data_IF_980006539287
#
_entry.id   IF_980006539287
#
_cell.length_a   1.000
_cell.length_b   1.000
_cell.length_c   1.000
_cell.angle_alpha   90.00
_cell.angle_beta   90.00
_cell.angle_gamma   90.00
#
_symmetry.space_group_name_H-M   'P 1'
#
loop_
_entity.id
_entity.type
_entity.pdbx_description
1 polymer ?
#
# COMPACT_ATOMS: atom_id res chain seq x y z
N UNK A 1 18.06 23.02 22.95
CA UNK A 1 16.90 23.32 23.25
C UNK A 1 15.94 21.70 23.02
N UNK A 2 16.01 21.24 23.86
CA UNK A 2 14.80 19.66 23.37
C UNK A 2 13.66 19.67 23.18
N UNK A 3 13.04 19.66 21.95
CA UNK A 3 11.92 19.43 21.11
C UNK A 3 10.86 21.06 22.36
N UNK A 4 10.86 21.75 21.59
CA UNK A 4 9.46 22.04 21.74
C UNK A 4 8.44 22.06 21.45
N UNK A 5 7.76 20.82 21.08
CA UNK A 5 6.61 20.09 21.52
C UNK A 5 6.43 20.03 23.01
N UNK A 6 7.65 19.48 23.82
CA UNK A 6 7.08 19.39 25.58
C UNK A 6 6.66 20.66 25.63
N UNK A 7 6.86 22.02 25.58
CA UNK A 7 6.12 23.23 26.49
C UNK A 7 4.64 22.47 25.76
N UNK A 8 3.96 22.78 24.54
CA UNK A 8 2.85 22.43 24.31
C UNK A 8 1.92 21.06 25.13
N UNK A 9 2.56 19.94 24.76
CA UNK A 9 1.93 18.35 25.81
C UNK A 9 1.96 19.37 27.30
N UNK A 10 2.94 20.41 27.95
CA UNK A 10 2.67 20.25 29.27
C UNK A 10 1.53 21.03 29.25
N UNK A 11 1.33 22.26 28.58
CA UNK A 11 0.39 23.22 28.65
C UNK A 11 -0.91 22.09 28.03
N UNK A 12 -1.16 21.20 27.53
CA UNK A 12 -2.78 20.80 27.13
C UNK A 12 -2.64 20.11 28.61
N UNK A 13 -1.90 19.10 29.45
CA UNK A 13 -1.75 18.80 30.90
C UNK A 13 -2.70 19.84 31.41
N UNK A 14 -1.86 20.89 32.18
CA UNK A 14 -2.68 22.14 32.79
C UNK A 14 -3.74 22.25 32.51
N UNK A 15 -3.95 22.34 31.03
CA UNK A 15 -5.54 23.35 30.70
C UNK A 15 -6.55 22.11 31.37
N UNK A 16 -6.31 20.41 31.30
CA UNK A 16 -6.89 19.53 31.85
C UNK A 16 -7.42 19.56 33.16
N UNK A 17 -6.31 19.90 33.97
CA UNK A 17 -5.77 20.34 35.33
C UNK A 17 -7.16 21.18 35.77
N UNK A 18 -7.01 22.44 35.27
CA UNK A 18 -7.74 23.38 35.19
C UNK A 18 -9.16 22.94 35.16
N UNK A 19 -9.83 22.11 33.77
CA UNK A 19 -10.92 22.08 33.52
C UNK A 19 -11.61 21.25 34.64
N UNK A 20 -10.67 20.06 35.19
CA UNK A 20 -11.06 19.17 36.65
C UNK A 20 -11.08 20.46 37.64
N UNK A 21 -10.76 21.40 37.78
CA UNK A 21 -11.08 22.16 39.03
C UNK A 21 -12.01 23.09 38.74
N UNK A 22 -12.36 23.31 37.99
CA UNK A 22 -13.51 24.01 37.58
C UNK A 22 -14.85 23.19 37.90
N UNK A 23 -14.69 22.33 36.90
CA UNK A 23 -16.15 21.23 37.37
C UNK A 23 -16.37 20.93 38.82
N UNK A 24 -15.33 20.28 39.58
CA UNK A 24 -15.18 20.76 41.06
C UNK A 24 -15.97 21.79 41.29
N UNK A 25 -15.33 22.82 41.23
CA UNK A 25 -15.67 24.00 41.95
C UNK A 25 -17.54 24.40 41.30
N UNK A 26 -17.82 23.95 40.44
CA UNK A 26 -19.24 23.94 39.53
C UNK A 26 -20.19 23.35 40.38
N UNK A 27 -19.96 22.14 41.56
CA UNK A 27 -20.87 21.74 42.51
C UNK A 27 -20.72 22.64 43.43
N UNK A 28 -20.48 23.27 43.33
CA UNK A 28 -20.38 24.80 44.93
C UNK A 28 -20.84 26.22 44.38
N UNK A 29 -21.69 25.86 43.45
CA UNK A 29 -22.41 27.56 42.64
C UNK A 29 -23.58 27.99 43.29
N UNK A 30 -23.00 29.13 44.29
CA UNK A 30 -24.11 30.08 44.83
C UNK A 30 -25.21 30.55 44.26
N UNK A 31 -26.34 29.67 45.42
CA UNK A 31 -27.87 30.37 45.73
C UNK A 31 -27.83 32.03 45.21
N UNK A 32 -28.00 32.36 44.29
CA UNK A 32 -28.26 33.81 44.27
C UNK A 32 -30.31 34.12 44.93
N UNK A 33 -30.09 34.53 46.36
CA UNK A 33 -31.76 34.69 46.88
C UNK A 33 -31.65 35.94 46.85
N UNK A 34 -32.73 36.79 46.44
CA UNK A 34 -33.55 38.14 46.37
C UNK A 34 -34.57 38.04 46.93
N UNK A 35 -34.64 38.57 48.04
CA UNK A 35 -35.27 38.38 49.27
C UNK A 35 -35.97 40.06 49.73
N UNK A 36 -37.21 40.69 49.13
CA UNK A 36 -37.76 42.31 49.54
C UNK A 36 -39.19 41.80 49.07
N UNK A 37 -40.04 42.34 49.71
CA UNK A 37 -41.40 43.48 49.61
C UNK A 37 -40.94 44.41 49.44
N UNK A 38 -42.23 45.09 47.99
CA UNK A 38 -41.40 46.21 47.60
C UNK A 38 -42.11 47.14 49.18
N UNK A 39 -40.67 48.72 48.66
CA UNK A 39 -40.68 49.39 49.76
C UNK A 39 -41.77 49.97 50.83
N UNK A 40 -43.13 49.91 50.17
CA UNK A 40 -44.17 50.49 51.03
C UNK A 40 -44.88 49.48 51.53
N UNK A 41 -44.66 47.86 51.78
CA UNK A 41 -44.96 47.01 52.62
C UNK A 41 -44.47 46.06 53.24
N UNK A 42 -43.44 46.99 54.34
CA UNK A 42 -43.63 46.32 55.60
C UNK A 42 -42.16 45.31 55.54
N UNK A 43 -41.23 45.17 56.38
CA UNK A 43 -39.62 45.37 57.06
C UNK A 43 -39.58 43.62 56.69
N UNK A 44 -38.41 42.83 56.31
CA UNK A 44 -37.95 42.13 56.12
C UNK A 44 -38.19 41.08 57.30
N UNK A 45 -38.56 39.94 57.71
CA UNK A 45 -38.52 38.63 58.83
C UNK A 45 -37.32 38.42 59.54
N UNK A 46 -36.76 38.98 60.38
CA UNK A 46 -35.46 38.81 60.97
C UNK A 46 -35.20 36.95 61.05
N UNK A 47 -36.02 36.12 61.62
CA UNK A 47 -36.09 34.79 62.04
C UNK A 47 -35.96 34.03 60.48
N UNK A 48 -36.49 34.44 59.20
CA UNK A 48 -36.50 34.16 58.25
C UNK A 48 -34.88 33.89 57.30
N UNK A 49 -33.94 35.31 57.71
CA UNK A 49 -32.78 35.62 57.87
C UNK A 49 -32.28 34.73 58.74
N UNK A 50 -32.08 34.53 59.68
CA UNK A 50 -31.11 33.34 60.10
C UNK A 50 -31.73 31.99 60.05
N UNK A 51 -32.76 31.87 59.34
CA UNK A 51 -32.88 30.12 59.10
C UNK A 51 -32.21 30.19 58.04
N UNK A 52 -32.34 30.99 56.76
CA UNK A 52 -31.21 31.08 55.60
C UNK A 52 -29.75 31.10 55.69
N UNK A 53 -29.75 32.02 56.60
CA UNK A 53 -27.85 31.82 57.15
C UNK A 53 -27.71 30.47 57.81
N UNK A 54 -28.59 29.84 58.38
CA UNK A 54 -27.88 28.37 58.81
C UNK A 54 -28.06 27.25 57.62
N UNK A 55 -28.88 27.86 56.81
CA UNK A 55 -28.54 26.71 55.14
C UNK A 55 -27.43 26.93 54.71
N UNK A 56 -27.05 28.18 54.57
CA UNK A 56 -26.12 28.71 53.59
C UNK A 56 -24.55 27.88 54.37
N UNK A 57 -24.76 28.01 55.79
CA UNK A 57 -23.33 27.02 56.46
C UNK A 57 -23.01 25.49 56.30
N UNK A 58 -25.06 25.18 55.82
CA UNK A 58 -24.50 23.86 55.27
C UNK A 58 -24.11 23.62 54.46
N UNK A 59 -22.72 22.99 54.47
CA UNK A 59 -22.23 22.97 52.76
C UNK A 59 -22.65 22.04 52.57
N UNK A 60 -23.36 21.42 52.57
CA UNK A 60 -24.09 19.78 52.03
C UNK A 60 -25.39 19.92 51.43
N UNK A 61 -25.89 20.64 50.98
CA UNK A 61 -27.37 21.37 50.82
C UNK A 61 -27.65 21.80 49.80
N UNK A 62 -27.32 21.35 48.44
CA UNK A 62 -27.56 21.36 47.04
C UNK A 62 -29.18 21.90 46.51
N UNK A 63 -30.14 21.71 47.36
CA UNK A 63 -31.37 21.73 47.21
C UNK A 63 -32.40 21.59 48.20
N UNK A 64 -32.51 23.17 48.44
CA UNK A 64 -33.77 23.32 49.46
C UNK A 64 -34.24 24.49 49.24
N UNK A 65 -35.63 24.55 48.22
CA UNK A 65 -36.33 25.79 47.58
C UNK A 65 -37.31 26.27 48.56
N UNK A 66 -37.55 27.18 49.55
CA UNK A 66 -37.69 27.88 50.43
C UNK A 66 -38.46 28.95 49.61
N UNK A 67 -39.82 28.68 48.72
CA UNK A 67 -40.51 29.62 48.16
C UNK A 67 -41.65 30.44 48.92
N UNK A 68 -41.22 31.58 49.87
CA UNK A 68 -42.14 32.35 49.93
C UNK A 68 -42.56 33.47 48.80
N UNK A 69 -44.12 33.97 48.98
CA UNK A 69 -44.53 34.65 47.86
C UNK A 69 -43.67 35.25 47.45
N UNK A 70 -42.93 36.13 47.89
CA UNK A 70 -41.76 37.54 47.69
C UNK A 70 -40.69 36.94 47.12
N UNK A 71 -40.18 35.32 47.46
CA UNK A 71 -39.04 35.00 46.77
C UNK A 71 -38.69 34.84 45.46
N UNK A 72 -37.80 34.87 44.94
CA UNK A 72 -37.62 34.66 43.22
C UNK A 72 -36.57 33.91 43.12
N UNK A 73 -35.99 32.49 43.16
CA UNK A 73 -34.68 32.07 43.27
C UNK A 73 -34.48 32.00 41.56
N UNK A 74 -33.55 32.50 41.56
CA UNK A 74 -32.47 31.93 40.02
C UNK A 74 -31.37 31.74 40.13
N UNK A 75 -31.19 30.34 39.40
CA UNK A 75 -29.76 29.62 39.28
C UNK A 75 -29.08 30.64 38.00
N UNK A 76 -28.32 31.85 38.68
CA UNK A 76 -27.00 31.75 37.89
C UNK A 76 -26.21 31.15 37.90
N UNK A 77 -26.84 30.17 36.70
CA UNK A 77 -25.32 29.32 35.82
C UNK A 77 -24.23 30.09 34.90
N UNK A 78 -23.20 30.85 35.57
CA UNK A 78 -22.20 31.38 34.55
C UNK A 78 -22.23 30.55 33.21
N UNK A 79 -21.72 31.45 31.89
CA UNK A 79 -22.08 30.61 30.98
C UNK A 79 -20.49 29.81 30.56
N UNK A 80 -20.83 28.51 31.06
CA UNK A 80 -19.81 27.53 31.19
C UNK A 80 -19.25 27.37 29.81
N UNK A 81 -20.34 27.31 29.00
CA UNK A 81 -19.81 26.36 27.64
C UNK A 81 -18.60 26.81 26.71
N UNK A 82 -18.45 28.81 26.98
CA UNK A 82 -17.61 29.33 26.24
C UNK A 82 -16.17 29.00 27.18
N UNK A 83 -15.76 28.70 28.35
CA UNK A 83 -15.18 28.08 28.97
C UNK A 83 -14.61 26.58 28.77
N UNK A 84 -15.14 25.49 29.22
CA UNK A 84 -15.01 24.41 28.80
C UNK A 84 -14.97 23.87 27.37
N UNK A 85 -15.75 24.60 26.30
CA UNK A 85 -15.69 24.41 25.17
C UNK A 85 -14.41 23.38 24.42
N UNK A 86 -14.70 22.68 23.41
CA UNK A 86 -13.45 21.49 22.89
C UNK A 86 -12.31 22.80 22.10
N UNK A 87 -12.89 24.15 21.33
CA UNK A 87 -12.59 24.95 20.52
C UNK A 87 -11.15 25.34 21.50
N UNK A 88 -11.15 25.47 22.81
CA UNK A 88 -9.82 25.80 23.31
C UNK A 88 -8.19 25.08 23.22
N UNK A 89 -8.95 23.99 22.90
CA UNK A 89 -7.60 23.08 22.51
C UNK A 89 -7.31 23.16 21.43
N UNK A 90 -7.80 23.27 20.12
CA UNK A 90 -7.46 23.21 18.89
C UNK A 90 -6.52 24.08 18.62
N UNK A 91 -5.83 25.32 19.00
CA UNK A 91 -4.43 25.63 19.24
C UNK A 91 -3.97 24.90 19.69
N UNK A 92 -3.59 24.27 20.76
CA UNK A 92 -2.77 23.35 21.65
C UNK A 92 -3.08 22.15 20.65
N UNK A 93 -3.86 21.65 20.28
CA UNK A 93 -3.64 20.27 19.68
C UNK A 93 -2.77 20.31 18.19
N UNK A 94 -3.26 21.66 17.61
CA UNK A 94 -2.42 21.56 16.23
C UNK A 94 -0.79 22.23 16.07
N UNK A 95 -0.52 23.19 17.77
CA UNK A 95 0.74 22.92 18.08
C UNK A 95 1.17 22.14 18.20
N UNK A 96 0.56 21.02 19.24
CA UNK A 96 1.48 19.73 19.24
C UNK A 96 1.53 19.07 17.40
N UNK A 97 0.30 19.01 16.97
CA UNK A 97 0.48 17.99 15.94
C UNK A 97 1.47 18.82 14.72
N UNK A 98 2.00 19.99 14.83
CA UNK A 98 2.96 20.96 13.95
C UNK A 98 4.41 20.11 14.85
N UNK A 99 4.34 20.40 15.75
CA UNK A 99 5.07 20.03 16.91
C UNK A 99 6.11 18.90 17.10
N UNK A 100 4.90 18.11 16.70
CA UNK A 100 4.87 16.11 16.51
C UNK A 100 5.34 15.92 15.31
N UNK A 101 5.39 16.94 14.16
CA UNK A 101 5.43 17.09 12.52
C UNK A 101 4.38 15.67 11.97
N UNK A 102 3.52 15.74 12.83
CA UNK A 102 2.73 14.55 12.33
C UNK A 102 2.15 14.70 11.08
N UNK A 103 2.69 14.55 9.74
CA UNK A 103 2.63 14.59 8.97
C UNK A 103 1.09 12.72 8.21
N UNK A 104 1.19 11.99 8.96
CA UNK A 104 0.75 10.96 8.65
C UNK A 104 -0.81 11.25 9.08
N UNK A 105 -1.41 11.67 10.10
CA UNK A 105 -2.64 11.92 10.82
C UNK A 105 -3.01 12.95 9.75
N UNK A 106 -4.17 13.14 8.93
CA UNK A 106 -4.47 14.07 8.23
C UNK A 106 -5.43 13.92 7.23
N UNK A 107 -6.88 13.89 6.84
CA UNK A 107 -7.92 13.57 5.58
C UNK A 107 -7.53 14.06 4.48
N UNK A 108 -6.05 13.89 3.76
CA UNK A 108 -5.71 13.88 2.97
C UNK A 108 -5.75 12.60 1.61
N UNK A 109 -6.52 12.57 0.73
CA UNK A 109 -6.37 11.58 -0.55
C UNK A 109 -5.50 11.02 -0.63
N UNK A 110 -5.61 9.54 -0.27
CA UNK A 110 -4.53 8.66 -0.37
C UNK A 110 -3.05 9.08 -1.40
N UNK A 111 -3.24 9.91 -2.62
CA UNK A 111 -2.27 9.85 -3.27
C UNK A 111 -1.22 11.06 -2.75
N UNK A 112 -1.50 11.71 -1.81
CA UNK A 112 -0.51 12.73 -0.59
C UNK A 112 -0.12 11.90 0.14
N UNK A 113 -1.13 10.64 0.22
CA UNK A 113 -0.03 9.91 1.58
C UNK A 113 1.23 9.67 1.35
N UNK A 114 1.61 8.74 0.35
CA UNK A 114 3.24 8.36 -0.43
C UNK A 114 4.18 9.18 -0.05
N UNK A 115 3.50 10.39 -0.66
CA UNK A 115 4.57 11.98 -0.07
C UNK A 115 4.66 12.06 1.02
N UNK A 116 3.69 11.99 1.64
CA UNK A 116 3.81 12.24 3.76
C UNK A 116 4.82 11.58 3.77
N UNK A 117 4.68 10.24 3.56
CA UNK A 117 5.65 8.76 4.15
C UNK A 117 6.92 9.20 3.88
N UNK A 118 7.44 9.70 2.53
CA UNK A 118 8.66 9.74 2.23
C UNK A 118 9.11 10.98 3.30
N UNK A 119 8.74 12.19 2.64
CA UNK A 119 9.46 12.79 3.82
C UNK A 119 9.38 13.00 5.46
N UNK A 120 8.58 11.95 6.03
CA UNK A 120 8.92 11.02 7.53
C UNK A 120 10.17 10.44 7.08
N UNK A 121 10.68 9.66 6.17
CA UNK A 121 10.88 8.58 5.95
C UNK A 121 12.79 9.76 5.78
N UNK A 122 12.47 10.61 5.55
CA UNK A 122 14.22 11.15 5.50
C UNK A 122 14.32 11.95 6.41
N UNK A 123 13.12 12.72 7.39
CA UNK A 123 13.43 13.33 8.78
C UNK A 123 13.91 12.08 9.39
N UNK A 124 13.38 10.46 9.15
CA UNK A 124 13.86 10.13 10.31
C UNK A 124 15.49 9.69 10.07
N UNK A 125 15.81 9.45 8.23
CA UNK A 125 16.99 9.28 8.83
C UNK A 125 18.21 10.25 9.14
N UNK A 126 17.89 11.50 9.08
CA UNK A 126 18.29 12.82 9.67
C UNK A 126 18.30 12.44 10.87
N UNK A 127 17.15 12.09 12.08
CA UNK A 127 17.27 11.91 13.29
C UNK A 127 18.06 10.76 13.35
N UNK A 128 17.83 9.72 12.82
CA UNK A 128 18.96 8.87 13.07
C UNK A 128 20.86 8.73 13.14
N UNK A 129 21.23 10.36 12.30
CA UNK A 129 22.84 10.32 11.31
C UNK A 129 22.55 11.46 13.13
N UNK A 130 21.52 11.89 13.20
CA UNK A 130 21.80 12.78 14.43
C UNK A 130 21.93 12.19 15.74
N UNK A 131 21.35 11.05 16.24
CA UNK A 131 21.36 10.26 17.12
C UNK A 131 22.87 9.55 16.99
N UNK A 132 23.88 9.21 16.06
CA UNK A 132 24.51 8.63 15.81
C UNK A 132 25.72 9.06 16.48
N UNK A 133 25.66 10.45 15.51
CA UNK A 133 26.99 11.36 15.86
C UNK A 133 26.82 12.20 16.99
N UNK A 134 25.95 12.83 17.50
CA UNK A 134 25.88 13.70 18.57
C UNK A 134 25.44 12.63 20.35
N UNK A 135 25.18 11.56 19.86
CA UNK A 135 24.94 10.69 21.30
C UNK A 135 25.56 9.47 21.01
N UNK A 136 25.37 8.34 20.16
CA UNK A 136 26.05 7.10 20.37
C UNK A 136 27.35 7.31 19.74
N UNK A 137 28.17 8.05 19.15
CA UNK A 137 29.30 7.36 18.91
C UNK A 137 29.80 8.21 19.85
N UNK A 138 30.02 9.28 20.47
CA UNK A 138 30.61 9.61 21.68
C UNK A 138 30.65 8.81 22.91
N UNK A 139 29.41 7.91 23.08
CA UNK A 139 29.15 7.67 24.23
C UNK A 139 29.57 5.75 23.86
N UNK A 140 30.23 5.39 22.90
CA UNK A 140 30.68 3.86 22.61
C UNK A 140 32.02 4.61 22.89
N UNK A 141 32.67 5.69 22.18
CA UNK A 141 33.88 5.91 22.07
C UNK A 141 34.34 6.15 23.86
N UNK A 142 33.52 6.87 24.56
CA UNK A 142 33.87 6.64 26.10
C UNK A 142 34.04 5.22 26.73
N UNK A 143 32.82 4.64 26.60
CA UNK A 143 32.96 2.93 27.23
C UNK A 143 33.73 2.49 26.66
N UNK A 144 34.39 2.17 25.03
CA UNK A 144 35.80 1.63 24.94
C UNK A 144 36.91 2.06 25.37
N UNK A 145 37.21 3.62 25.97
CA UNK A 145 38.36 3.58 26.01
C UNK A 145 38.38 3.62 27.83
N UNK A 146 37.50 3.66 28.50
CA UNK A 146 37.24 3.34 29.76
C UNK A 146 37.50 1.76 29.86
N UNK A 147 37.09 0.89 29.05
CA UNK A 147 37.42 -0.42 29.36
C UNK A 147 38.27 -0.90 28.53
N UNK A 148 39.33 0.31 28.01
CA UNK A 148 41.28 0.28 27.50
C UNK A 148 41.23 -0.31 26.16
N UNK A 149 39.96 -0.79 24.95
CA UNK A 149 40.09 -0.80 23.74
C UNK A 149 40.34 0.12 23.07
N UNK A 150 41.39 -0.46 22.56
CA UNK A 150 42.48 0.61 21.50
C UNK A 150 40.99 1.02 20.08
N UNK A 151 40.75 0.07 19.60
CA UNK A 151 39.57 0.49 18.70
C UNK A 151 37.88 0.17 19.36
N UNK A 152 37.19 1.07 18.77
CA UNK A 152 35.92 1.25 19.12
C UNK A 152 34.67 0.80 17.81
N UNK A 153 33.95 -0.32 17.99
CA UNK A 153 32.85 0.03 17.22
C UNK A 153 31.81 1.10 16.73
N UNK A 154 31.62 0.87 15.22
CA UNK A 154 30.99 2.18 14.36
C UNK A 154 29.73 1.50 14.12
N UNK A 155 28.77 2.03 14.90
CA UNK A 155 27.40 1.75 15.01
C UNK A 155 26.80 2.47 13.96
N UNK A 156 26.03 1.67 13.33
CA UNK A 156 25.23 1.92 11.77
C UNK A 156 23.66 1.51 12.30
N UNK A 157 22.88 2.32 11.23
CA UNK A 157 21.54 2.13 10.80
C UNK A 157 21.38 1.44 9.69
N UNK A 158 20.84 0.08 9.62
CA UNK A 158 20.77 -0.50 8.24
C UNK A 158 19.58 0.19 7.75
N UNK A 159 19.84 0.79 6.13
CA UNK A 159 19.23 1.58 4.97
C UNK A 159 17.86 0.13 5.06
N UNK A 160 16.48 0.33 4.96
CA UNK A 160 15.36 -0.46 4.42
C UNK A 160 15.08 0.61 3.49
N UNK A 161 14.99 0.50 2.24
CA UNK A 161 14.25 1.00 1.22
C UNK A 161 12.73 0.70 0.95
N UNK A 162 11.65 1.38 1.80
CA UNK A 162 10.38 0.87 1.69
C UNK A 162 9.84 1.29 0.12
N UNK A 163 10.52 1.69 -0.64
CA UNK A 163 10.18 1.95 -2.18
C UNK A 163 9.67 1.13 -3.62
N UNK A 164 10.62 -0.37 -3.16
CA UNK A 164 10.31 -1.29 -4.14
C UNK A 164 10.61 -2.10 -4.34
N UNK A 165 9.75 -2.80 -2.95
CA UNK A 165 9.24 -4.20 -2.73
C UNK A 165 8.83 -4.99 -4.47
N UNK A 166 8.35 -4.82 -5.31
CA UNK A 166 8.13 -5.27 -6.77
C UNK A 166 9.45 -5.61 -7.26
N UNK A 167 10.25 -4.74 -7.24
CA UNK A 167 11.72 -4.70 -7.80
C UNK A 167 12.55 -5.93 -7.16
N UNK A 168 12.54 -5.90 -5.51
CA UNK A 168 13.29 -6.39 -4.95
C UNK A 168 12.72 -7.58 -5.05
N UNK A 169 11.14 -8.19 -4.53
CA UNK A 169 10.41 -9.20 -4.93
C UNK A 169 10.93 -10.19 -5.85
N UNK A 170 11.64 -9.57 -6.99
CA UNK A 170 11.96 -9.97 -8.50
C UNK A 170 13.23 -10.71 -8.24
N UNK A 171 14.00 -9.93 -7.40
CA UNK A 171 15.20 -9.67 -7.18
C UNK A 171 15.46 -10.75 -6.47
N UNK A 172 15.13 -11.02 -5.45
CA UNK A 172 14.50 -12.43 -4.41
C UNK A 172 14.48 -13.34 -4.97
N UNK A 173 13.56 -13.45 -5.73
CA UNK A 173 12.89 -14.55 -6.53
C UNK A 173 14.19 -14.86 -7.47
N UNK A 174 14.68 -14.29 -8.26
CA UNK A 174 15.62 -14.64 -9.08
C UNK A 174 16.74 -15.05 -8.45
N UNK A 175 17.27 -14.85 -6.80
CA UNK A 175 18.27 -15.17 -6.32
C UNK A 175 17.85 -16.86 -5.59
N UNK A 176 16.62 -16.77 -5.50
CA UNK A 176 16.11 -18.33 -4.84
C UNK A 176 16.14 -19.20 -6.04
N UNK A 177 15.27 -18.69 -7.64
CA UNK A 177 15.69 -19.51 -8.97
C UNK A 177 16.91 -20.02 -9.10
N UNK A 178 17.87 -19.01 -8.72
CA UNK A 178 19.53 -19.62 -9.20
C UNK A 178 20.10 -19.79 -8.24
N UNK A 179 19.58 -20.20 -6.95
CA UNK A 179 20.20 -21.29 -6.03
C UNK A 179 21.02 -20.42 -4.69
N UNK A 180 20.96 -19.08 -4.62
CA UNK A 180 21.69 -18.24 -4.12
C UNK A 180 21.15 -18.59 -2.51
N UNK A 181 19.82 -18.12 -2.34
CA UNK A 181 19.01 -18.06 -1.46
C UNK A 181 18.56 -19.65 -1.09
N UNK A 182 18.20 -20.01 -0.29
CA UNK A 182 17.78 -21.02 0.32
C UNK A 182 16.41 -20.73 0.51
N UNK A 183 15.17 -21.02 0.35
CA UNK A 183 13.75 -20.85 0.59
C UNK A 183 13.56 -20.42 1.49
N UNK A 184 14.21 -21.09 2.47
CA UNK A 184 13.56 -19.73 3.56
C UNK A 184 13.91 -18.31 3.38
N UNK A 185 15.16 -18.45 3.48
CA UNK A 185 15.97 -16.96 3.19
C UNK A 185 15.44 -16.07 2.18
N UNK A 186 15.12 -17.03 1.34
CA UNK A 186 14.08 -16.48 0.00
C UNK A 186 12.96 -15.42 0.52
N UNK A 187 11.74 -16.49 1.36
CA UNK A 187 10.76 -15.89 1.82
C UNK A 187 11.33 -15.04 3.24
N UNK A 188 11.98 -14.89 4.00
CA UNK A 188 12.19 -13.94 5.13
C UNK A 188 12.77 -12.69 4.08
N UNK A 189 13.84 -12.71 3.18
CA UNK A 189 13.87 -11.56 2.33
C UNK A 189 12.62 -10.83 1.90
N UNK A 190 11.97 -11.89 0.97
CA UNK A 190 10.42 -11.27 0.76
C UNK A 190 9.30 -10.49 1.39
N UNK A 191 9.39 -11.07 2.87
CA UNK A 191 8.70 -10.61 3.88
C UNK A 191 9.21 -9.55 4.71
N UNK A 192 10.83 -9.26 5.11
CA UNK A 192 11.13 -8.55 5.83
C UNK A 192 12.13 -7.49 5.07
N UNK A 193 12.26 -7.93 3.47
CA UNK A 193 13.04 -6.99 2.54
C UNK A 193 14.90 -6.83 2.89
N UNK A 194 14.87 -7.65 3.57
CA UNK A 194 16.43 -8.62 4.40
C UNK A 194 16.68 -9.71 3.73
N UNK A 195 18.32 -9.36 3.57
CA UNK A 195 19.05 -10.59 3.14
C UNK A 195 19.97 -11.17 4.42
N UNK A 196 19.82 -12.08 4.50
CA UNK A 196 20.98 -13.15 5.64
C UNK A 196 22.17 -12.70 5.33
N UNK A 197 22.48 -12.69 6.76
CA UNK A 197 23.89 -12.66 7.28
C UNK A 197 24.99 -13.29 6.37
N UNK A 198 26.36 -13.38 6.14
CA UNK A 198 27.18 -14.80 5.37
C UNK A 198 27.15 -16.07 6.06
N UNK A 199 27.14 -15.52 7.60
CA UNK A 199 27.12 -16.99 8.86
C UNK A 199 25.84 -17.53 8.77
N UNK A 200 25.22 -16.70 9.01
CA UNK A 200 23.53 -17.51 9.07
C UNK A 200 23.07 -18.16 8.03
N UNK A 201 23.34 -18.09 6.38
CA UNK A 201 23.72 -17.97 4.84
C UNK A 201 24.23 -19.66 4.67
N UNK A 202 25.55 -19.67 5.38
CA UNK A 202 26.35 -20.93 5.68
C UNK A 202 25.13 -22.01 6.34
N UNK A 203 24.98 -21.87 7.34
CA UNK A 203 24.10 -22.60 8.31
C UNK A 203 23.18 -23.25 7.64
N UNK A 204 22.21 -22.36 7.09
CA UNK A 204 20.94 -22.55 6.55
C UNK A 204 21.40 -23.19 5.39
N UNK A 205 22.12 -22.94 4.05
CA UNK A 205 22.55 -23.86 2.98
C UNK A 205 23.43 -25.00 3.19
N UNK A 206 23.44 -25.55 4.83
CA UNK A 206 24.22 -26.37 5.28
C UNK A 206 22.93 -27.70 5.29
N UNK A 207 21.94 -27.14 5.91
CA UNK A 207 20.81 -27.52 6.67
C UNK A 207 19.42 -27.80 5.31
N UNK A 208 19.63 -26.48 4.30
CA UNK A 208 18.72 -27.30 2.85
C UNK A 208 19.60 -27.80 1.83
N UNK A 209 20.94 -28.44 1.84
CA UNK A 209 21.53 -29.54 1.80
C UNK A 209 21.21 -31.24 1.80
N UNK A 210 20.87 -31.12 3.12
CA UNK A 210 20.42 -32.18 4.01
C UNK A 210 18.97 -32.76 3.83
N UNK A 211 18.25 -31.52 3.65
CA UNK A 211 16.60 -31.73 3.05
C UNK A 211 16.05 -32.12 1.93
N UNK A 212 17.26 -31.43 0.68
CA UNK A 212 17.05 -31.68 -0.60
C UNK A 212 17.98 -33.68 -0.67
N UNK A 213 19.14 -33.49 -0.05
CA UNK A 213 19.36 -35.32 0.08
C UNK A 213 17.84 -36.15 0.47
N UNK A 214 17.30 -36.02 1.45
CA UNK A 214 15.89 -36.42 1.69
C UNK A 214 15.22 -36.39 0.56
N UNK A 215 15.01 -35.45 -0.42
CA UNK A 215 14.11 -35.10 -1.28
C UNK A 215 13.53 -34.14 -1.59
N UNK A 216 13.30 -33.29 -0.05
CA UNK A 216 12.32 -32.15 -0.18
C UNK A 216 13.14 -31.34 -1.05
N UNK A 217 12.77 -30.29 -1.54
CA UNK A 217 12.69 -29.10 -2.38
C UNK A 217 13.08 -29.51 -4.01
N UNK A 218 12.99 -30.89 -4.33
CA UNK A 218 13.40 -31.08 -5.41
C UNK A 218 12.54 -30.32 -6.56
N UNK A 219 12.97 -29.82 -7.90
CA UNK A 219 12.46 -29.38 -8.81
C UNK A 219 11.60 -30.48 -9.29
N UNK A 220 9.87 -29.23 -9.38
CA UNK A 220 9.19 -30.25 -9.81
C UNK A 220 8.99 -30.00 -11.24
N UNK A 221 9.93 -29.70 -12.07
CA UNK A 221 9.79 -29.56 -13.77
C UNK A 221 12.09 -29.69 -13.21
N UNK A 222 12.04 -30.98 -14.25
CA UNK A 222 13.93 -31.66 -14.43
C UNK A 222 14.66 -32.11 -13.17
N UNK A 223 13.53 -32.39 -12.21
CA UNK A 223 14.39 -32.84 -10.91
C UNK A 223 14.38 -34.60 -11.28
N UNK A 224 15.73 -35.29 -11.13
CA UNK A 224 15.44 -36.49 -10.96
C UNK A 224 14.65 -37.00 -9.38
N UNK A 225 13.63 -37.85 -10.26
CA UNK A 225 12.77 -38.59 -8.95
C UNK A 225 13.73 -39.34 -8.73
N UNK A 226 13.77 -39.51 -6.95
CA UNK A 226 14.57 -40.66 -5.97
C UNK A 226 13.92 -41.73 -6.61
N UNK A 227 14.70 -42.79 -6.91
CA UNK A 227 14.07 -43.90 -7.22
C UNK A 227 15.05 -44.29 -8.84
N UNK A 228 15.30 -43.14 -9.33
CA UNK A 228 15.68 -43.41 -10.88
C UNK A 228 17.40 -43.23 -11.23
N UNK A 229 18.20 -44.46 -10.75
CA UNK A 229 19.39 -44.88 -10.85
C UNK A 229 19.78 -43.80 -12.56
N UNK A 230 20.84 -42.95 -13.11
CA UNK A 230 21.05 -42.55 -14.60
C UNK A 230 22.11 -43.01 -14.30
N UNK A 231 22.23 -44.65 -14.11
CA UNK A 231 23.25 -45.22 -14.48
C UNK A 231 23.53 -46.57 -15.39
N UNK A 232 24.04 -46.57 -16.00
CA UNK A 232 24.14 -48.12 -17.02
C UNK A 232 24.83 -48.90 -15.77
N UNK A 233 24.50 -50.36 -16.09
CA UNK A 233 25.08 -51.92 -14.93
C UNK A 233 26.61 -51.34 -15.57
N UNK A 234 27.22 -51.42 -14.42
CA UNK A 234 28.97 -51.77 -14.48
C UNK A 234 29.12 -52.75 -15.17
N UNK A 235 29.80 -52.90 -16.32
CA UNK A 235 30.59 -53.47 -16.86
C UNK A 235 30.38 -53.42 -18.33
N UNK A 236 30.58 -52.45 -19.41
CA UNK A 236 30.30 -52.08 -20.70
C UNK A 236 31.71 -51.09 -21.06
N UNK A 237 32.87 -51.31 -21.04
CA UNK A 237 33.66 -50.33 -21.83
C UNK A 237 33.92 -51.09 -22.72
N UNK A 238 33.66 -50.15 -24.07
CA UNK A 238 34.08 -50.63 -25.42
C UNK A 238 33.20 -50.64 -26.70
N UNK A 239 32.18 -50.09 -26.85
CA UNK A 239 31.09 -50.21 -27.74
C UNK A 239 30.84 -48.81 -28.52
N UNK A 240 31.37 -48.26 -29.26
CA UNK A 240 30.96 -46.85 -30.25
C UNK A 240 29.59 -47.13 -30.65
N UNK A 241 29.36 -45.38 -29.92
CA UNK A 241 27.76 -44.92 -30.23
C UNK A 241 27.77 -45.29 -31.39
N UNK A 242 26.89 -46.00 -31.79
CA UNK A 242 25.89 -45.73 -33.13
C UNK A 242 24.33 -45.46 -32.64
N UNK A 243 24.24 -43.96 -33.33
CA UNK A 243 23.64 -43.03 -33.93
C UNK A 243 23.22 -42.31 -32.37
N UNK A 244 23.85 -40.95 -32.54
CA UNK A 244 23.24 -40.19 -31.52
C UNK A 244 22.28 -39.40 -32.07
N UNK A 245 20.81 -40.13 -31.93
CA UNK A 245 19.97 -39.19 -31.77
C UNK A 245 19.55 -38.45 -30.66
N UNK A 246 19.76 -36.98 -31.74
CA UNK A 246 19.60 -35.74 -30.14
C UNK A 246 17.98 -35.16 -30.48
N UNK A 247 17.32 -35.77 -30.27
CA UNK A 247 15.77 -35.54 -29.85
C UNK A 247 16.25 -34.02 -28.45
N UNK A 248 15.60 -32.60 -29.30
CA UNK A 248 15.43 -31.86 -28.16
C UNK A 248 14.66 -31.87 -27.18
N UNK A 249 14.78 -31.72 -25.81
CA UNK A 249 14.50 -31.70 -24.82
C UNK A 249 13.00 -30.67 -24.90
N UNK A 250 12.00 -31.25 -24.91
CA UNK A 250 10.76 -30.40 -25.23
C UNK A 250 9.21 -31.17 -25.53
N UNK A 251 8.80 -32.41 -25.24
CA UNK A 251 7.87 -33.01 -24.94
C UNK A 251 6.87 -32.96 -23.98
N UNK A 252 7.04 -32.15 -22.70
CA UNK A 252 5.81 -32.17 -21.74
C UNK A 252 4.98 -31.76 -22.30
N UNK A 253 3.68 -31.54 -22.18
CA UNK A 253 1.96 -31.24 -22.28
C UNK A 253 2.35 -29.48 -22.45
N UNK A 254 3.17 -28.71 -21.97
CA UNK A 254 3.77 -27.46 -22.61
C UNK A 254 4.27 -26.99 -23.59
N UNK A 255 4.65 -28.57 -24.62
CA UNK A 255 5.26 -28.05 -25.88
C UNK A 255 4.26 -28.33 -26.41
N UNK A 256 2.79 -27.71 -26.57
CA UNK A 256 1.79 -27.52 -27.49
C UNK A 256 2.08 -26.04 -28.02
N UNK A 257 3.39 -25.74 -27.53
CA UNK A 257 3.82 -24.21 -28.13
C UNK A 257 4.57 -24.24 -29.80
N UNK A 258 4.61 -26.12 -29.96
CA UNK A 258 4.88 -26.27 -31.65
C UNK A 258 3.64 -25.46 -32.20
N UNK A 259 1.85 -25.03 -32.30
CA UNK A 259 1.48 -24.32 -32.73
C UNK A 259 1.37 -22.96 -33.44
N UNK A 260 2.22 -22.42 -32.79
CA UNK A 260 2.14 -20.74 -32.95
C UNK A 260 3.49 -20.54 -33.63
N UNK A 261 3.78 -19.61 -34.52
CA UNK A 261 5.05 -19.16 -35.32
C UNK A 261 5.23 -17.91 -34.68
N UNK A 262 6.75 -17.92 -33.69
CA UNK A 262 6.69 -16.37 -33.31
C UNK A 262 7.36 -15.44 -34.25
N UNK A 263 8.14 -15.95 -35.57
CA UNK A 263 8.26 -14.59 -36.48
C UNK A 263 6.37 -14.38 -36.71
N UNK A 264 5.38 -15.45 -37.36
CA UNK A 264 4.11 -14.94 -37.52
C UNK A 264 3.41 -13.77 -36.28
N UNK A 265 3.92 -13.83 -35.46
CA UNK A 265 3.17 -13.16 -34.15
C UNK A 265 3.55 -11.66 -34.41
N UNK A 266 5.20 -11.64 -34.21
CA UNK A 266 5.53 -10.27 -34.53
C UNK A 266 5.27 -9.35 -35.82
N UNK A 267 5.02 -9.94 -36.98
CA UNK A 267 4.64 -9.75 -38.16
C UNK A 267 3.19 -9.35 -37.97
N UNK A 268 2.08 -10.25 -37.46
CA UNK A 268 1.03 -9.85 -37.31
C UNK A 268 0.85 -8.56 -36.28
N UNK A 269 1.40 -8.47 -35.35
CA UNK A 269 1.22 -7.33 -34.70
C UNK A 269 2.23 -5.85 -35.94
N UNK A 270 2.95 -6.24 -36.49
CA UNK A 270 3.50 -4.57 -37.25
C UNK A 270 2.31 -4.88 -38.09
N UNK A 271 1.51 -5.56 -38.60
CA UNK A 271 0.57 -5.60 -40.02
C UNK A 271 -0.79 -4.78 -39.22
N UNK A 272 -1.00 -5.33 -38.09
CA UNK A 272 -1.98 -4.60 -36.82
C UNK A 272 -1.65 -3.21 -36.68
N UNK A 273 -0.41 -2.92 -36.28
CA UNK A 273 -0.22 -1.65 -36.11
C UNK A 273 -0.34 -0.52 -37.15
N UNK A 274 0.28 -0.83 -38.29
CA UNK A 274 -0.14 -0.59 -39.55
C UNK A 274 -1.44 -0.24 -40.45
N UNK A 275 -2.59 -1.21 -39.60
CA UNK A 275 -4.16 -1.13 -40.15
C UNK A 275 -4.27 -0.08 -39.14
N UNK A 276 -3.52 0.30 -37.67
CA UNK A 276 -4.64 1.10 -36.90
C UNK A 276 -4.11 2.35 -37.65
N UNK A 277 -3.10 2.97 -38.23
CA UNK A 277 -2.70 4.12 -38.92
C UNK A 277 -3.92 4.52 -39.87
N UNK A 278 -4.13 3.62 -40.36
CA UNK A 278 -5.04 3.43 -41.55
C UNK A 278 -6.32 3.85 -41.52
N UNK A 279 -6.73 3.23 -40.37
CA UNK A 279 -8.29 3.42 -39.70
C UNK A 279 -8.39 4.23 -39.10
N UNK A 280 -7.12 5.21 -38.52
CA UNK A 280 -7.12 6.17 -37.99
C UNK A 280 -7.24 7.43 -39.00
N UNK A 281 -6.64 7.20 -40.54
CA UNK A 281 -6.61 8.22 -41.21
C UNK A 281 -8.28 8.30 -42.30
N UNK A 282 -8.50 6.97 -42.23
CA UNK A 282 -9.93 6.92 -43.09
C UNK A 282 -10.93 7.99 -42.19
N UNK A 283 -10.69 7.70 -40.72
CA UNK A 283 -11.46 8.15 -39.88
C UNK A 283 -11.58 9.32 -39.78
N UNK A 284 -10.43 10.00 -40.13
CA UNK A 284 -10.25 11.79 -40.04
C UNK A 284 -10.12 11.97 -41.25
N UNK A 285 -10.51 11.35 -42.76
CA UNK A 285 -11.44 11.46 -43.52
C UNK A 285 -12.65 11.87 -43.88
N UNK A 286 -13.05 10.46 -43.36
CA UNK A 286 -14.29 10.53 -43.30
C UNK A 286 -15.40 11.40 -42.03
N UNK A 287 -14.82 11.46 -41.25
CA UNK A 287 -15.25 12.95 -40.45
C UNK A 287 -14.50 14.39 -40.45
N UNK A 288 -13.85 14.39 -41.52
CA UNK A 288 -13.06 15.78 -42.09
C UNK A 288 -12.16 16.60 -40.91
N UNK A 289 -11.18 15.21 -39.83
CA UNK A 289 -10.72 15.76 -38.57
C UNK A 289 -9.37 16.18 -39.14
N UNK A 290 -8.38 16.96 -38.55
CA UNK A 290 -7.35 17.22 -38.41
C UNK A 290 -6.86 16.22 -37.47
N UNK A 291 -6.74 15.67 -36.32
CA UNK A 291 -6.45 15.04 -35.72
C UNK A 291 -7.68 14.35 -34.65
N UNK A 292 -7.10 12.87 -34.45
CA UNK A 292 -8.23 12.11 -33.85
C UNK A 292 -7.89 12.82 -32.22
N UNK A 293 -9.33 12.41 -30.80
CA UNK A 293 -9.27 12.93 -29.76
C UNK A 293 -8.66 11.00 -29.41
N UNK A 294 -8.50 11.48 -27.64
CA UNK A 294 -7.72 9.91 -26.81
C UNK A 294 -9.37 8.92 -27.29
N UNK A 295 -10.66 9.34 -27.13
CA UNK A 295 -11.74 8.70 -27.40
C UNK A 295 -12.36 8.19 -28.71
N UNK A 296 -11.65 8.82 -30.16
CA UNK A 296 -11.88 8.78 -30.99
C UNK A 296 -10.70 8.02 -31.97
N UNK A 297 -9.63 8.05 -31.20
CA UNK A 297 -8.28 6.92 -30.88
C UNK A 297 -8.58 5.49 -30.32
N UNK A 298 -9.29 5.18 -29.43
CA UNK A 298 -10.07 3.91 -28.47
C UNK A 298 -10.96 3.42 -29.65
N UNK A 299 -11.84 4.03 -30.16
CA UNK A 299 -13.04 3.88 -30.98
C UNK A 299 -12.43 3.29 -32.17
N UNK A 300 -11.24 3.73 -33.02
CA UNK A 300 -10.49 3.50 -34.09
C UNK A 300 -9.70 2.10 -33.47
N UNK A 301 -9.31 1.81 -32.69
CA UNK A 301 -8.86 0.45 -31.82
C UNK A 301 -9.92 -0.60 -32.05
N UNK A 302 -11.14 -0.29 -31.10
CA UNK A 302 -12.03 -1.03 -31.01
C UNK A 302 -12.30 -1.85 -33.11
N UNK A 303 -12.66 -0.96 -33.99
CA UNK A 303 -12.65 -1.08 -35.49
C UNK A 303 -11.51 -2.34 -35.37
N UNK A 304 -10.23 -1.70 -35.50
CA UNK A 304 -8.66 -2.50 -35.61
C UNK A 304 -9.52 -4.34 -35.20
N UNK A 305 -9.64 -4.38 -33.79
CA UNK A 305 -9.59 -5.53 -33.28
C UNK A 305 -11.01 -6.72 -34.09
N UNK A 306 -12.21 -5.85 -34.62
CA UNK A 306 -13.08 -6.23 -35.04
C UNK A 306 -12.53 -6.51 -36.50
N UNK A 307 -12.00 -5.78 -37.34
CA UNK A 307 -11.36 -6.39 -38.81
C UNK A 307 -10.46 -7.03 -37.96
N UNK A 308 -9.70 -7.33 -37.38
CA UNK A 308 -8.36 -8.60 -37.39
C UNK A 308 -9.26 -9.52 -36.80
N UNK A 309 -10.25 -9.85 -35.85
CA UNK A 309 -11.12 -11.09 -35.95
C UNK A 309 -12.26 -11.29 -36.98
N UNK A 310 -12.22 -10.43 -37.63
CA UNK A 310 -13.06 -10.97 -38.72
C UNK A 310 -12.58 -11.51 -40.49
N UNK A 311 -11.47 -11.08 -40.48
CA UNK A 311 -10.77 -11.16 -41.83
C UNK A 311 -9.09 -11.53 -41.39
N UNK A 312 -8.45 -11.94 -42.62
CA UNK A 312 -7.41 -12.40 -42.68
C UNK A 312 -6.12 -11.32 -43.41
N UNK A 313 -4.76 -11.55 -42.61
CA UNK A 313 -4.43 -10.42 -42.52
C UNK A 313 -3.84 -9.41 -43.77
N UNK A 314 -3.83 -10.47 -44.47
CA UNK A 314 -3.79 -10.21 -46.27
C UNK A 314 -4.82 -8.87 -47.02
N UNK A 315 -5.77 -8.95 -46.45
CA UNK A 315 -7.06 -8.50 -46.86
C UNK A 315 -7.38 -7.14 -45.62
N UNK A 316 -7.05 -7.13 -45.03
CA UNK A 316 -7.30 -5.94 -43.37
C UNK A 316 -6.77 -4.48 -44.38
N UNK A 317 -5.99 -4.52 -45.30
CA UNK A 317 -5.74 -3.02 -45.74
C UNK A 317 -6.99 -2.54 -46.65
N UNK A 318 -8.10 -3.53 -47.25
CA UNK A 318 -8.76 -3.27 -48.75
C UNK A 318 -10.00 -3.25 -47.79
N UNK A 319 -10.09 -4.18 -47.22
CA UNK A 319 -11.61 -3.59 -45.51
C UNK A 319 -11.98 -2.47 -45.29
N UNK A 320 -10.91 -1.37 -44.74
CA UNK A 320 -10.60 -0.63 -44.45
C UNK A 320 -11.66 0.28 -44.09
N UNK A 321 -11.84 0.70 -45.17
CA UNK A 321 -13.36 1.55 -45.33
C UNK A 321 -15.02 1.12 -45.63
N UNK A 322 -15.13 -0.45 -45.31
CA UNK A 322 -16.08 -0.80 -44.81
C UNK A 322 -16.11 -1.44 -43.47
N UNK A 323 -15.71 -1.17 -42.89
CA UNK A 323 -15.31 -1.51 -41.42
C UNK A 323 -15.71 -0.18 -40.76
N UNK A 324 -14.75 1.05 -41.52
CA UNK A 324 -15.53 2.40 -41.02
C UNK A 324 -16.54 2.65 -41.19
N UNK A 325 -17.41 2.05 -42.26
CA UNK A 325 -18.73 2.54 -42.12
C UNK A 325 -19.61 1.69 -41.13
N UNK A 326 -19.64 0.88 -41.37
CA UNK A 326 -20.59 -0.89 -40.60
C UNK A 326 -19.33 -1.39 -39.60
N UNK A 327 -18.69 -1.37 -38.68
CA UNK A 327 -18.30 -1.94 -37.49
C UNK A 327 -18.88 -2.79 -37.13
N UNK A 328 -19.04 -4.11 -37.99
CA UNK A 328 -19.81 -5.29 -37.06
C UNK A 328 -19.22 -6.67 -37.57
N UNK A 329 -19.61 -7.39 -36.42
CA UNK A 329 -19.08 -9.07 -36.83
C UNK A 329 -19.75 -9.01 -37.97
N UNK A 330 -19.24 -10.25 -38.93
CA UNK A 330 -19.76 -10.71 -40.03
C UNK A 330 -19.12 -12.21 -40.12
N UNK A 331 -18.46 -12.91 -39.23
CA UNK A 331 -18.31 -13.77 -38.89
C UNK A 331 -17.90 -14.45 -37.95
N UNK A 332 -19.29 -15.37 -37.87
CA UNK A 332 -19.49 -15.49 -36.00
C UNK A 332 -18.34 -16.73 -35.75
N UNK A 333 -18.13 -18.41 -36.60
CA UNK A 333 -17.43 -19.12 -36.23
C UNK A 333 -16.15 -18.92 -35.92
N UNK A 334 -15.30 -18.09 -36.84
CA UNK A 334 -13.84 -17.33 -36.91
C UNK A 334 -13.85 -16.63 -35.08
N UNK A 335 -14.79 -16.38 -34.73
CA UNK A 335 -15.48 -15.14 -33.50
C UNK A 335 -14.85 -16.58 -32.14
N UNK A 336 -16.00 -17.62 -32.65
CA UNK A 336 -15.68 -18.47 -31.22
C UNK A 336 -14.34 -19.48 -31.37
N UNK A 337 -13.72 -19.34 -32.20
CA UNK A 337 -12.59 -20.31 -32.32
C UNK A 337 -11.30 -19.10 -31.48
N UNK A 338 -11.39 -17.85 -31.83
CA UNK A 338 -11.08 -16.56 -30.79
C UNK A 338 -10.88 -16.62 -29.64
N UNK A 339 -12.47 -16.92 -29.09
CA UNK A 339 -12.57 -16.58 -27.50
C UNK A 339 -12.53 -17.93 -26.97
N UNK A 340 -12.08 -19.15 -28.11
CA UNK A 340 -11.44 -20.56 -27.57
C UNK A 340 -10.36 -20.33 -27.05
N UNK A 341 -9.24 -19.96 -28.20
CA UNK A 341 -8.01 -19.94 -27.74
C UNK A 341 -7.89 -18.44 -26.82
N UNK A 342 -8.43 -17.26 -26.58
CA UNK A 342 -9.01 -16.47 -25.33
C UNK A 342 -8.77 -16.92 -23.84
N UNK A 343 -9.92 -18.29 -23.99
CA UNK A 343 -9.74 -19.10 -22.71
C UNK A 343 -9.07 -19.52 -22.50
N UNK A 344 -8.58 -21.01 -23.35
CA UNK A 344 -7.39 -21.74 -23.53
C UNK A 344 -6.04 -21.07 -22.65
N UNK A 345 -5.76 -19.70 -22.76
CA UNK A 345 -4.35 -19.35 -22.82
C UNK A 345 -5.05 -18.22 -21.43
N UNK A 346 -5.88 -17.78 -21.33
CA UNK A 346 -6.16 -16.41 -20.52
C UNK A 346 -5.49 -15.00 -21.07
N UNK A 347 -5.96 -15.34 -22.54
CA UNK A 347 -5.63 -13.79 -23.17
C UNK A 347 -6.92 -12.73 -23.48
N UNK A 348 -6.65 -11.53 -23.43
CA UNK A 348 -7.21 -10.25 -24.02
C UNK A 348 -7.73 -11.08 -25.72
N UNK A 349 -8.88 -10.31 -26.27
CA UNK A 349 -9.43 -11.03 -27.57
C UNK A 349 -8.57 -9.86 -28.33
N UNK A 350 -8.16 -9.16 -28.53
CA UNK A 350 -6.87 -8.87 -29.60
C UNK A 350 -5.68 -9.99 -29.64
N UNK A 351 -5.12 -10.06 -29.01
CA UNK A 351 -3.90 -10.76 -28.23
C UNK A 351 -4.29 -12.15 -29.25
N UNK A 352 -5.55 -12.73 -28.56
CA UNK A 352 -6.10 -14.06 -29.08
C UNK A 352 -6.23 -13.55 -30.68
N UNK A 353 -6.56 -13.15 -31.13
CA UNK A 353 -6.59 -12.69 -32.69
C UNK A 353 -5.63 -12.93 -33.25
N UNK A 354 -4.71 -12.29 -32.61
CA UNK A 354 -3.02 -12.18 -33.16
C UNK A 354 -2.32 -13.50 -33.50
N UNK A 355 -2.53 -14.33 -32.36
CA UNK A 355 -2.53 -15.63 -31.73
C UNK A 355 -2.62 -16.91 -33.11
N UNK A 356 -4.14 -16.52 -33.20
CA UNK A 356 -5.01 -17.23 -34.05
C UNK A 356 -4.39 -17.35 -35.52
N UNK A 357 -3.91 -16.21 -35.73
CA UNK A 357 -3.36 -15.80 -37.13
C UNK A 357 -1.52 -15.90 -37.55
N UNK A 358 -1.02 -16.46 -35.82
CA UNK A 358 0.01 -16.85 -36.36
C UNK A 358 0.08 -18.42 -35.67
N UNK A 359 -0.82 -19.48 -36.29
CA UNK A 359 -0.92 -20.59 -36.05
C UNK A 359 -0.19 -21.10 -37.31
N UNK A 360 0.71 -21.77 -37.16
CA UNK A 360 1.45 -22.72 -38.02
C UNK A 360 0.83 -23.71 -39.05
N UNK A 361 0.38 -23.23 -39.95
CA UNK A 361 0.11 -24.59 -41.06
C UNK A 361 -0.11 -26.01 -40.99
N UNK A 362 -0.96 -26.95 -40.59
CA UNK A 362 -0.98 -28.23 -40.03
C UNK A 362 -0.11 -28.63 -41.64
N UNK A 363 0.80 -28.75 -41.96
CA UNK A 363 1.43 -29.67 -43.01
C UNK A 363 0.86 -31.20 -42.75
N UNK A 364 -0.05 -31.25 -43.89
CA UNK A 364 -0.65 -32.68 -43.86
C UNK A 364 0.35 -33.50 -44.42
#
# INVERSE_FOLDING_TARGET
MGFPVLEDINWKAEMKKMDMAVARSLQQIILLVTMGTDPDKGGVNQKNLEAMQGLFTNQSVGRVLIADYTTKAQFVIPDIGNLMGPEKYEVVDRDILVGLNNILIGNDKFANGSMKVQVFIERLKQAREAFLNNFLYPEVRRISRDLGFKNYPTPFFEDIDLKDDVQYSRIYTRLMELGILTPEEGIAALESGKLPEKEESITSQQKFRELKDQGLYQPLIGGAKIGSEPGRPSGSTGIPQSTKNINPKGQGKQSKASLFSIEKIKDNFVLASKLQEKVEASLREKHSLRKLSKQQKEVAFEIVKIIASNETPEVWDSVVDEYVKNPKDKNLDKISDIESIAVEHGLDSYVATILYHSKKSEVN
#
